data_IF_461700304048
#
_entry.id   IF_461700304048
#
_cell.length_a   1.000
_cell.length_b   1.000
_cell.length_c   1.000
_cell.angle_alpha   90.00
_cell.angle_beta   90.00
_cell.angle_gamma   90.00
#
_symmetry.space_group_name_H-M   'P 1'
#
loop_
_entity.id
_entity.type
_entity.pdbx_description
1 polymer ?
#
# COMPACT_ATOMS: atom_id res chain seq x y z
N UNK A 1 -39.03 -18.42 71.97
CA UNK A 1 -37.59 -18.29 71.50
C UNK A 1 -37.05 -19.25 70.15
N UNK A 2 -37.80 -18.93 68.96
CA UNK A 2 -37.25 -19.34 67.69
C UNK A 2 -38.01 -18.25 65.95
N UNK A 3 -37.21 -17.23 66.11
CA UNK A 3 -37.81 -16.23 65.24
C UNK A 3 -36.70 -15.68 64.53
N UNK A 4 -35.40 -15.88 64.68
CA UNK A 4 -34.42 -14.84 64.82
C UNK A 4 -33.27 -15.60 63.86
N UNK A 5 -33.52 -16.95 63.26
CA UNK A 5 -32.08 -17.26 62.76
C UNK A 5 -32.62 -17.26 61.25
N UNK A 6 -33.71 -17.22 60.64
CA UNK A 6 -34.04 -17.57 59.49
C UNK A 6 -33.78 -16.28 58.33
N UNK A 7 -33.23 -15.31 58.78
CA UNK A 7 -32.91 -13.95 58.11
C UNK A 7 -31.77 -13.71 57.99
N UNK A 8 -31.09 -14.57 58.15
CA UNK A 8 -29.54 -14.03 58.22
C UNK A 8 -28.97 -15.19 56.83
N UNK A 9 -29.54 -16.63 56.44
CA UNK A 9 -29.35 -17.46 55.71
C UNK A 9 -30.05 -16.55 54.42
N UNK A 10 -30.59 -15.93 54.37
CA UNK A 10 -31.31 -15.46 53.08
C UNK A 10 -30.24 -14.20 52.18
N UNK A 11 -29.82 -13.41 53.38
CA UNK A 11 -29.08 -12.23 53.16
C UNK A 11 -27.76 -13.00 52.32
N UNK A 12 -26.83 -14.12 53.02
CA UNK A 12 -25.77 -14.52 52.21
C UNK A 12 -25.99 -15.40 50.49
N UNK A 13 -27.30 -15.61 49.47
CA UNK A 13 -27.37 -16.53 49.02
C UNK A 13 -27.53 -14.99 47.90
N UNK A 14 -27.60 -14.13 48.16
CA UNK A 14 -27.78 -13.05 47.14
C UNK A 14 -26.71 -12.14 47.06
N UNK A 15 -25.72 -12.31 47.94
CA UNK A 15 -24.76 -11.20 47.76
C UNK A 15 -23.30 -12.39 46.98
N UNK A 16 -23.69 -14.00 46.81
CA UNK A 16 -23.01 -14.62 46.07
C UNK A 16 -23.11 -14.41 44.41
N UNK A 17 -24.48 -14.40 43.98
CA UNK A 17 -25.30 -14.05 42.67
C UNK A 17 -24.38 -12.94 42.04
N UNK A 18 -24.23 -11.85 42.63
CA UNK A 18 -23.52 -10.20 42.25
C UNK A 18 -22.23 -10.67 41.87
N UNK A 19 -21.62 -11.70 41.80
CA UNK A 19 -20.01 -11.12 41.93
C UNK A 19 -19.69 -12.66 40.29
N UNK A 20 -20.87 -12.93 39.94
CA UNK A 20 -20.46 -13.75 38.75
C UNK A 20 -20.76 -13.30 37.27
N UNK A 21 -21.51 -11.90 37.32
CA UNK A 21 -21.52 -11.36 36.27
C UNK A 21 -20.49 -10.58 35.31
N UNK A 22 -19.02 -10.67 35.79
CA UNK A 22 -17.80 -10.16 35.74
C UNK A 22 -17.00 -10.72 34.62
N UNK A 23 -16.82 -11.96 34.99
CA UNK A 23 -15.76 -12.75 33.86
C UNK A 23 -16.00 -12.56 32.38
N UNK A 24 -16.03 -11.86 32.27
CA UNK A 24 -16.29 -11.48 30.60
C UNK A 24 -14.89 -12.72 30.23
N UNK A 25 -14.93 -14.00 29.56
CA UNK A 25 -14.10 -14.90 29.03
C UNK A 25 -13.01 -14.00 28.52
N UNK A 26 -11.76 -13.83 28.97
CA UNK A 26 -10.62 -13.08 27.60
C UNK A 26 -10.15 -14.02 26.90
N UNK A 27 -10.36 -13.48 25.66
CA UNK A 27 -10.46 -13.92 23.93
C UNK A 27 -9.28 -14.86 24.69
N UNK A 28 -8.95 -15.88 23.71
CA UNK A 28 -7.71 -16.91 23.68
C UNK A 28 -6.77 -15.67 22.40
N UNK A 29 -5.43 -15.45 23.36
CA UNK A 29 -4.98 -14.55 22.59
C UNK A 29 -3.90 -15.43 21.70
N UNK A 30 -3.90 -14.81 20.63
CA UNK A 30 -3.49 -14.77 19.13
C UNK A 30 -2.51 -14.33 18.69
N UNK A 31 -1.65 -14.81 17.53
CA UNK A 31 -0.40 -14.22 16.55
C UNK A 31 -1.13 -13.73 15.55
N UNK A 32 -0.70 -12.92 15.15
CA UNK A 32 -0.99 -12.22 13.44
C UNK A 32 0.48 -11.99 12.52
N UNK A 33 1.10 -12.99 12.02
CA UNK A 33 1.68 -12.86 11.52
C UNK A 33 2.18 -11.70 10.37
N UNK A 34 2.59 -10.55 10.58
CA UNK A 34 2.34 -9.54 9.26
C UNK A 34 3.55 -9.25 8.45
N UNK A 35 3.56 -9.88 7.13
CA UNK A 35 5.09 -9.85 5.91
C UNK A 35 4.73 -9.00 5.24
N UNK A 36 6.13 -8.31 5.28
CA UNK A 36 6.55 -7.40 4.50
C UNK A 36 7.89 -6.93 3.96
N UNK A 37 7.89 -6.16 2.94
CA UNK A 37 9.12 -6.86 1.84
C UNK A 37 10.09 -5.30 2.10
N UNK A 38 9.51 -4.41 3.11
CA UNK A 38 10.57 -3.12 3.19
C UNK A 38 11.69 -3.37 4.53
N UNK A 39 13.05 -2.39 4.06
CA UNK A 39 13.62 -2.79 5.69
C UNK A 39 12.87 -2.41 6.79
N UNK A 40 13.66 -2.75 7.73
CA UNK A 40 12.66 -2.08 8.73
C UNK A 40 12.80 -0.67 9.44
N UNK A 41 14.44 -0.10 8.56
CA UNK A 41 14.70 1.15 8.71
C UNK A 41 13.62 1.99 7.84
N UNK A 42 12.60 1.40 7.11
CA UNK A 42 12.02 2.23 5.89
C UNK A 42 10.99 3.08 7.07
N UNK A 43 10.63 4.27 6.27
CA UNK A 43 9.75 5.05 6.91
C UNK A 43 8.13 4.65 7.52
N UNK A 44 7.73 4.01 6.09
CA UNK A 44 6.59 3.26 6.82
C UNK A 44 6.44 2.08 7.47
N UNK A 45 7.50 1.62 7.82
CA UNK A 45 7.60 0.46 9.00
C UNK A 45 7.37 1.60 10.28
N UNK A 46 7.76 2.19 10.68
CA UNK A 46 7.76 3.29 11.52
C UNK A 46 6.49 4.29 11.84
N UNK A 47 6.02 4.57 10.40
CA UNK A 47 4.61 6.15 10.60
C UNK A 47 3.64 5.14 9.97
N UNK A 48 3.43 3.45 9.74
CA UNK A 48 2.39 3.12 9.29
C UNK A 48 2.13 1.63 10.19
N UNK A 49 2.98 0.41 9.57
CA UNK A 49 3.39 -0.88 10.27
C UNK A 49 2.97 -0.77 11.85
N UNK A 50 4.13 -0.37 12.44
CA UNK A 50 4.07 -0.43 14.08
C UNK A 50 3.08 0.24 14.46
N UNK A 51 2.47 1.66 14.16
CA UNK A 51 1.29 1.86 14.57
C UNK A 51 0.27 1.46 14.73
N UNK A 52 -0.40 1.09 13.29
CA UNK A 52 -1.34 0.31 13.37
C UNK A 52 -1.54 -1.20 14.10
N UNK A 53 -0.01 -1.56 14.32
CA UNK A 53 0.08 -3.33 15.05
C UNK A 53 -0.37 -2.71 16.55
N UNK A 54 0.14 -1.58 17.01
CA UNK A 54 0.26 -1.03 18.59
C UNK A 54 -1.06 -0.57 18.90
N UNK A 55 -2.09 -0.35 17.37
CA UNK A 55 -2.98 0.09 17.93
C UNK A 55 -4.11 -1.12 18.15
N UNK A 56 -4.18 -2.06 17.15
CA UNK A 56 -4.64 -3.31 17.20
C UNK A 56 -4.67 -4.21 18.78
N UNK A 57 -2.90 -4.19 18.95
CA UNK A 57 -2.72 -4.75 20.31
C UNK A 57 -3.30 -4.11 21.77
N UNK A 58 -3.61 -3.02 21.55
CA UNK A 58 -3.85 -2.13 22.58
C UNK A 58 -5.84 -2.21 22.48
N UNK A 59 -6.52 -2.05 21.49
CA UNK A 59 -7.85 -2.40 21.30
C UNK A 59 -8.45 -3.71 21.59
N UNK A 60 -7.44 -4.72 21.13
CA UNK A 60 -7.72 -5.76 21.63
C UNK A 60 -7.20 -6.21 23.22
N UNK A 61 -6.81 -5.67 23.67
CA UNK A 61 -6.16 -5.73 25.37
C UNK A 61 -5.22 -6.54 25.25
N UNK A 62 -4.68 -7.00 24.24
CA UNK A 62 -3.25 -7.89 23.85
C UNK A 62 -3.73 -9.05 23.57
N UNK A 63 -5.01 -9.25 23.24
CA UNK A 63 -5.74 -10.31 22.84
C UNK A 63 -5.16 -11.19 21.50
N UNK A 64 -4.78 -10.40 20.65
CA UNK A 64 -4.00 -9.82 19.25
C UNK A 64 -2.68 -9.70 19.18
N UNK A 65 -1.65 -10.66 19.18
CA UNK A 65 -0.05 -9.93 19.20
C UNK A 65 0.03 -10.01 17.52
N UNK A 66 0.39 -8.81 17.64
CA UNK A 66 1.00 -8.62 15.87
C UNK A 66 2.65 -8.87 15.32
N UNK A 67 2.96 -9.43 15.21
CA UNK A 67 4.67 -9.51 14.64
C UNK A 67 4.52 -9.44 13.39
N UNK A 68 5.39 -8.43 13.27
CA UNK A 68 5.80 -8.03 12.05
C UNK A 68 7.57 -8.91 10.97
N UNK A 69 7.13 -8.90 10.17
CA UNK A 69 8.48 -9.87 9.56
C UNK A 69 8.71 -8.91 8.42
N UNK A 70 9.87 -8.13 8.43
CA UNK A 70 10.47 -7.22 7.45
C UNK A 70 11.12 -7.71 6.68
N UNK A 71 11.71 -7.09 5.98
CA UNK A 71 12.53 -7.33 4.61
C UNK A 71 12.88 -8.80 4.02
N UNK A 72 11.90 -8.81 3.60
CA UNK A 72 11.16 -10.71 3.01
C UNK A 72 11.49 -11.78 3.33
N UNK A 73 11.78 -11.55 4.92
CA UNK A 73 11.92 -12.52 6.15
C UNK A 73 11.31 -13.81 5.72
N UNK A 74 9.97 -13.51 5.31
CA UNK A 74 8.90 -14.99 5.53
C UNK A 74 8.71 -14.81 3.54
N UNK A 75 9.59 -14.48 2.84
CA UNK A 75 9.50 -14.27 1.08
C UNK A 75 10.00 -12.98 0.58
N UNK A 76 9.83 -13.60 -1.11
CA UNK A 76 9.98 -12.20 -1.90
C UNK A 76 8.87 -11.09 -1.85
N UNK A 77 9.28 -10.12 -2.49
CA UNK A 77 7.97 -8.88 -2.89
C UNK A 77 7.04 -9.37 -3.35
N UNK A 78 6.73 -10.35 -4.51
CA UNK A 78 6.29 -10.29 -5.84
C UNK A 78 5.40 -11.93 -5.48
N UNK A 79 5.80 -12.07 -4.21
CA UNK A 79 5.01 -13.51 -3.81
C UNK A 79 4.13 -13.46 -2.58
N UNK A 80 4.00 -12.15 -2.14
CA UNK A 80 3.11 -11.36 -0.72
C UNK A 80 1.49 -12.08 -0.49
N UNK A 81 0.86 -11.89 -2.07
CA UNK A 81 0.02 -12.30 -2.10
C UNK A 81 -0.17 -13.30 -1.64
N UNK A 82 0.16 -14.49 -2.51
CA UNK A 82 -0.25 -15.94 -2.44
C UNK A 82 0.76 -16.08 -1.13
N UNK A 83 1.14 -15.71 -0.58
CA UNK A 83 1.68 -16.18 0.95
C UNK A 83 0.43 -15.69 1.58
N UNK A 84 -0.39 -14.78 2.00
CA UNK A 84 -1.45 -14.78 2.60
C UNK A 84 -2.27 -15.57 2.33
N UNK A 85 -2.65 -15.71 1.08
CA UNK A 85 -3.31 -16.85 0.55
C UNK A 85 -3.38 -17.96 0.81
N UNK A 86 -2.38 -18.78 0.88
CA UNK A 86 -1.66 -19.77 1.46
C UNK A 86 -1.18 -19.59 2.68
N UNK A 87 -1.42 -18.74 3.75
CA UNK A 87 -1.45 -18.82 4.98
C UNK A 87 0.06 -18.86 5.41
N UNK A 88 1.14 -19.10 4.93
CA UNK A 88 2.42 -18.29 5.17
C UNK A 88 2.70 -17.19 5.88
N UNK A 89 1.90 -15.90 5.88
CA UNK A 89 1.56 -14.87 6.76
C UNK A 89 0.42 -14.75 6.73
N UNK A 90 -0.24 -14.25 8.16
CA UNK A 90 -1.70 -14.20 8.38
C UNK A 90 -1.90 -12.75 7.42
N UNK A 91 -1.13 -12.01 7.39
CA UNK A 91 -1.35 -10.52 7.10
C UNK A 91 0.01 -9.98 6.16
N UNK A 92 -0.48 -9.58 4.77
CA UNK A 92 0.62 -9.01 4.01
C UNK A 92 0.49 -8.29 3.34
N UNK A 93 1.90 -7.09 3.11
CA UNK A 93 1.47 -5.49 2.30
C UNK A 93 2.03 -6.17 1.24
N UNK A 94 1.03 -5.65 0.24
CA UNK A 94 1.33 -6.20 -1.11
C UNK A 94 1.71 -5.51 -2.17
N UNK A 95 2.35 -5.57 -3.23
CA UNK A 95 2.50 -4.66 -4.51
C UNK A 95 1.60 -5.22 -5.77
N UNK A 96 0.42 -5.12 -5.45
CA UNK A 96 -0.44 -5.84 -6.66
C UNK A 96 0.36 -5.51 -8.10
N UNK A 97 0.97 -4.55 -8.73
CA UNK A 97 1.55 -4.31 -9.84
C UNK A 97 2.68 -5.30 -9.92
N UNK A 98 3.28 -5.75 -9.43
CA UNK A 98 4.51 -6.91 -9.31
C UNK A 98 3.93 -8.02 -10.02
N UNK A 99 2.73 -8.45 -10.14
CA UNK A 99 1.92 -9.52 -10.56
C UNK A 99 1.24 -8.75 -12.02
N UNK A 100 1.89 -8.59 -12.60
CA UNK A 100 1.46 -7.84 -14.10
C UNK A 100 0.31 -8.87 -14.53
N UNK A 101 -1.03 -7.82 -14.73
CA UNK A 101 -1.97 -8.72 -15.32
C UNK A 101 -2.94 -9.31 -14.80
N UNK A 102 -2.75 -9.71 -13.36
CA UNK A 102 -3.63 -10.70 -12.06
C UNK A 102 -4.31 -9.51 -11.75
N UNK A 103 -4.08 -8.24 -11.45
CA UNK A 103 -5.27 -7.44 -10.74
C UNK A 103 -5.25 -6.31 -11.50
N UNK A 104 -6.43 -6.34 -12.76
CA UNK A 104 -6.30 -5.64 -13.69
C UNK A 104 -6.83 -4.08 -13.25
N UNK A 105 -8.29 -4.51 -12.69
CA UNK A 105 -8.87 -3.41 -11.89
C UNK A 105 -8.07 -2.77 -11.11
N UNK A 106 -7.17 -3.10 -10.14
CA UNK A 106 -6.51 -2.48 -9.13
C UNK A 106 -5.57 -1.64 -9.89
N UNK A 107 -5.04 -2.06 -10.93
CA UNK A 107 -4.01 -1.06 -12.10
C UNK A 107 -4.47 0.37 -12.58
N UNK A 108 -5.40 0.11 -12.26
CA UNK A 108 -6.19 1.73 -12.46
C UNK A 108 -5.93 2.88 -11.54
N UNK A 109 -5.77 2.38 -10.90
CA UNK A 109 -5.00 3.89 -9.20
C UNK A 109 -3.49 3.97 -9.64
N UNK A 110 -3.19 3.13 -10.80
CA UNK A 110 -1.01 3.05 -11.32
C UNK A 110 -1.34 3.90 -12.32
N UNK A 111 -2.02 4.42 -13.21
CA UNK A 111 -2.44 5.14 -14.61
C UNK A 111 -1.57 6.54 -14.13
N UNK A 112 -0.94 6.57 -15.23
CA UNK A 112 0.26 8.08 -14.75
C UNK A 112 -0.67 9.41 -14.42
N UNK A 113 -0.57 10.10 -13.84
CA UNK A 113 -1.03 11.96 -13.75
C UNK A 113 -2.37 11.78 -13.15
N UNK A 114 -2.73 10.53 -12.59
CA UNK A 114 -3.82 10.20 -11.74
C UNK A 114 -4.27 11.10 -10.28
N UNK A 115 -2.89 10.84 -9.88
CA UNK A 115 -3.27 10.72 -8.01
C UNK A 115 -2.14 11.80 -7.38
N UNK A 116 -2.78 13.13 -7.49
CA UNK A 116 -1.99 14.44 -6.55
C UNK A 116 -1.41 14.17 -5.29
N UNK A 117 -1.99 14.22 -3.96
CA UNK A 117 -2.11 13.81 -3.05
C UNK A 117 -2.25 12.25 -2.51
N UNK A 118 -0.61 11.43 -1.74
CA UNK A 118 -0.84 10.25 -0.87
C UNK A 118 -2.32 10.33 -0.13
N UNK A 119 -2.53 11.02 0.62
CA UNK A 119 -3.41 10.72 2.31
C UNK A 119 -4.75 10.52 1.90
N UNK A 120 -5.58 11.65 1.20
CA UNK A 120 -6.49 11.83 0.57
C UNK A 120 -6.78 10.71 -0.53
N UNK A 121 -5.72 10.73 -1.65
CA UNK A 121 -5.91 9.45 -3.14
C UNK A 121 -5.71 8.04 -2.53
N UNK A 122 -5.19 8.15 -0.91
CA UNK A 122 -5.24 6.51 -0.65
C UNK A 122 -6.88 5.98 -0.05
N UNK A 123 -7.63 7.21 0.78
CA UNK A 123 -8.81 7.14 1.27
C UNK A 123 -9.69 7.01 -0.22
N UNK A 124 -9.35 7.82 -1.53
CA UNK A 124 -9.93 7.34 -2.19
C UNK A 124 -9.86 6.13 -2.96
N UNK A 125 -8.73 5.76 -3.50
CA UNK A 125 -8.36 4.45 -3.81
C UNK A 125 -9.12 3.15 -2.78
N UNK A 126 -8.79 3.34 -1.71
CA UNK A 126 -9.22 1.92 -0.62
C UNK A 126 -11.24 2.05 -1.04
N UNK A 127 -11.51 3.36 -0.77
CA UNK A 127 -13.07 3.30 -1.00
C UNK A 127 -13.68 2.88 -2.22
N UNK A 128 -13.09 3.05 -3.49
CA UNK A 128 -13.03 3.00 -4.82
C UNK A 128 -12.74 1.19 -4.87
N UNK A 129 -12.03 0.70 -4.54
CA UNK A 129 -11.53 0.00 -4.65
C UNK A 129 -12.32 -1.44 -4.10
N UNK A 130 -12.84 -1.33 -2.88
CA UNK A 130 -13.61 -2.14 -1.76
C UNK A 130 -14.55 -2.31 -2.81
N UNK A 131 -15.18 -2.39 -3.95
CA UNK A 131 -16.37 -2.48 -4.38
C UNK A 131 -15.74 -3.46 -5.72
N UNK A 132 -14.53 -3.54 -5.59
CA UNK A 132 -14.01 -4.98 -6.74
C UNK A 132 -12.80 -5.96 -6.74
N UNK A 133 -12.48 -5.90 -5.05
CA UNK A 133 -11.57 -6.15 -4.27
C UNK A 133 -12.24 -7.81 -3.83
N UNK A 134 -13.23 -8.17 -3.85
CA UNK A 134 -14.42 -9.60 -3.38
C UNK A 134 -13.87 -10.17 -4.59
N UNK A 135 -13.95 -9.13 -5.64
CA UNK A 135 -13.68 -10.57 -6.91
C UNK A 135 -12.24 -10.96 -7.49
N UNK A 136 -11.76 -9.59 -7.89
CA UNK A 136 -10.39 -9.69 -8.06
C UNK A 136 -9.28 -10.55 -7.01
N UNK A 137 -9.27 -9.99 -6.08
CA UNK A 137 -8.82 -10.80 -4.50
C UNK A 137 -9.54 -11.80 -3.91
N UNK A 138 -10.28 -12.43 -4.47
CA UNK A 138 -11.64 -13.55 -3.68
C UNK A 138 -10.57 -14.39 -2.81
N UNK A 139 -9.27 -14.71 -3.18
CA UNK A 139 -8.58 -15.53 -2.05
C UNK A 139 -8.06 -14.88 -1.16
N UNK A 140 -8.38 -13.95 -0.85
CA UNK A 140 -7.40 -12.90 0.05
C UNK A 140 -8.85 -12.51 0.77
N UNK A 141 -8.52 -11.40 2.36
CA UNK A 141 -9.74 -10.71 3.07
C UNK A 141 -8.87 -9.57 2.73
N UNK A 142 -9.34 -8.54 1.70
CA UNK A 142 -8.89 -6.52 1.55
C UNK A 142 -9.04 -6.24 3.28
N UNK A 143 -7.54 -5.69 3.96
CA UNK A 143 -7.68 -4.88 4.82
C UNK A 143 -8.02 -3.01 4.35
N UNK A 144 -7.35 -2.65 3.35
CA UNK A 144 -7.60 -1.81 3.03
C UNK A 144 -6.14 -1.74 1.98
N UNK A 145 -6.38 -0.27 1.15
CA UNK A 145 -5.45 0.03 -0.45
C UNK A 145 -5.05 1.14 0.76
N UNK A 146 -3.92 1.37 -0.31
CA UNK A 146 -3.04 3.00 -0.26
C UNK A 146 -2.28 2.82 -1.12
N UNK A 147 -1.63 4.31 -1.14
CA UNK A 147 -1.02 4.81 -2.22
C UNK A 147 0.20 5.78 -1.82
N UNK A 148 1.13 5.85 -2.50
CA UNK A 148 2.54 6.95 -2.78
C UNK A 148 2.47 7.58 -4.16
N UNK A 149 3.21 8.76 -4.04
CA UNK A 149 3.06 9.30 -5.47
C UNK A 149 4.96 8.89 -5.78
N UNK A 150 4.97 8.66 -6.80
CA UNK A 150 6.48 8.38 -7.49
C UNK A 150 7.09 9.26 -8.68
N UNK A 151 8.18 9.38 -9.06
CA UNK A 151 9.01 9.82 -10.19
C UNK A 151 10.33 9.10 -11.08
N UNK A 152 10.28 9.99 -12.06
CA UNK A 152 11.68 9.20 -12.34
C UNK A 152 13.07 9.58 -11.69
N UNK A 153 14.17 8.87 -11.69
CA UNK A 153 15.23 9.48 -11.28
C UNK A 153 16.51 8.38 -12.20
N UNK A 154 16.94 9.32 -12.92
CA UNK A 154 18.03 8.78 -13.76
C UNK A 154 19.46 9.07 -13.21
N UNK A 155 20.17 8.52 -14.27
CA UNK A 155 22.00 8.76 -14.42
C UNK A 155 22.40 10.55 -14.97
N UNK A 156 21.94 10.89 -16.04
CA UNK A 156 21.15 11.55 -16.55
C UNK A 156 20.48 12.52 -16.28
N UNK A 157 20.07 13.87 -16.81
CA UNK A 157 19.16 14.94 -16.32
C UNK A 157 17.74 14.61 -17.47
N UNK A 158 16.55 14.28 -17.06
CA UNK A 158 15.31 13.90 -18.27
C UNK A 158 14.20 15.11 -18.23
N UNK A 159 13.89 15.85 -18.95
CA UNK A 159 13.23 16.81 -18.92
C UNK A 159 11.75 16.60 -19.81
N UNK A 160 12.28 15.81 -20.98
CA UNK A 160 11.35 15.59 -22.03
C UNK A 160 11.17 14.07 -22.18
N UNK A 161 9.77 13.06 -22.48
CA UNK A 161 9.19 11.93 -22.69
C UNK A 161 10.18 11.37 -23.45
N UNK A 162 10.67 12.27 -24.91
CA UNK A 162 11.86 11.44 -25.78
C UNK A 162 13.03 10.87 -25.46
N UNK A 163 13.43 11.80 -24.40
CA UNK A 163 14.72 11.17 -23.90
C UNK A 163 15.24 9.97 -22.95
N UNK A 164 14.12 9.38 -23.16
CA UNK A 164 13.80 7.87 -22.61
C UNK A 164 13.22 6.64 -23.38
N UNK A 165 13.64 7.40 -25.04
CA UNK A 165 13.57 6.44 -25.55
C UNK A 165 14.87 5.14 -26.12
N UNK A 166 15.05 4.19 -25.94
CA UNK A 166 16.07 3.31 -25.49
C UNK A 166 17.19 3.14 -24.44
N UNK A 167 16.40 3.95 -23.52
CA UNK A 167 16.69 3.46 -22.32
C UNK A 167 16.50 2.18 -21.52
N UNK A 168 16.94 1.62 -20.74
CA UNK A 168 16.41 0.33 -19.92
C UNK A 168 16.28 1.57 -18.41
N UNK A 169 14.67 0.89 -17.76
CA UNK A 169 14.12 1.92 -16.96
C UNK A 169 13.98 0.35 -16.00
N UNK A 170 13.87 0.87 -14.80
CA UNK A 170 13.30 -0.10 -13.66
C UNK A 170 11.70 0.54 -13.11
N UNK A 171 10.66 -0.17 -13.67
CA UNK A 171 10.09 0.34 -13.36
C UNK A 171 9.02 0.18 -11.62
N UNK A 172 8.42 0.97 -11.56
CA UNK A 172 7.75 0.53 -10.31
C UNK A 172 6.39 -0.70 -9.81
N UNK A 173 5.77 -0.67 -11.08
CA UNK A 173 4.25 -2.10 -11.56
C UNK A 173 4.24 -2.10 -12.80
N UNK A 174 3.81 -2.98 -12.94
CA UNK A 174 3.26 -3.49 -14.23
C UNK A 174 2.87 -2.52 -15.19
N UNK A 175 1.82 -1.14 -14.54
CA UNK A 175 1.23 0.01 -15.48
C UNK A 175 2.20 0.92 -16.04
N UNK A 176 3.15 1.22 -14.66
CA UNK A 176 4.31 2.17 -15.27
C UNK A 176 5.48 1.26 -16.25
N UNK A 177 5.56 0.40 -16.15
CA UNK A 177 6.18 -0.29 -17.45
C UNK A 177 5.50 -0.36 -18.84
N UNK A 178 4.47 -0.18 -18.88
CA UNK A 178 3.55 0.09 -20.39
C UNK A 178 3.41 1.01 -20.42
N UNK A 179 3.73 1.95 -19.39
CA UNK A 179 3.82 3.71 -19.63
C UNK A 179 5.37 3.44 -20.75
N UNK A 180 6.44 3.11 -19.85
CA UNK A 180 7.22 3.43 -20.32
C UNK A 180 8.03 2.28 -21.51
N UNK A 181 7.09 1.64 -21.94
CA UNK A 181 7.19 1.10 -23.17
C UNK A 181 6.47 2.05 -23.91
N UNK A 182 5.86 2.47 -23.99
CA UNK A 182 4.62 3.13 -24.81
C UNK A 182 6.10 4.74 -25.26
N UNK A 183 6.81 4.94 -24.28
CA UNK A 183 8.08 5.59 -24.42
C UNK A 183 9.03 5.72 -25.23
N UNK A 184 8.74 4.27 -25.46
CA UNK A 184 10.46 3.41 -25.72
C UNK A 184 11.07 3.30 -25.45
N UNK A 185 11.39 3.13 -24.04
CA UNK A 185 12.43 2.42 -23.28
C UNK A 185 12.13 0.75 -23.40
N UNK A 186 13.10 0.49 -22.56
CA UNK A 186 13.24 -1.00 -22.55
C UNK A 186 13.11 -1.59 -21.07
N UNK A 187 12.31 -2.26 -20.12
CA UNK A 187 11.86 -2.32 -19.15
C UNK A 187 12.45 -3.30 -18.20
N UNK A 188 13.31 -2.89 -17.19
CA UNK A 188 14.20 -3.77 -16.71
C UNK A 188 13.39 -4.61 -15.19
N UNK A 189 12.73 -5.72 -15.31
CA UNK A 189 11.74 -6.23 -14.34
C UNK A 189 12.61 -6.37 -13.36
N UNK A 190 12.50 -6.05 -11.75
CA UNK A 190 13.02 -6.42 -10.76
C UNK A 190 12.34 -5.93 -9.24
N UNK A 191 12.15 -6.37 -8.71
CA UNK A 191 11.41 -5.97 -7.52
C UNK A 191 12.43 -4.38 -6.60
N UNK A 192 11.79 -3.83 -6.31
CA UNK A 192 12.03 -2.31 -5.06
C UNK A 192 13.26 -2.97 -4.01
N UNK A 193 13.54 -3.87 -3.92
CA UNK A 193 14.83 -4.46 -2.94
C UNK A 193 16.00 -4.73 -4.36
N UNK A 194 15.70 -5.54 -5.44
CA UNK A 194 16.47 -5.27 -6.15
C UNK A 194 16.97 -4.55 -7.30
N UNK A 195 16.34 -3.45 -6.72
CA UNK A 195 16.77 -2.32 -7.69
C UNK A 195 17.98 -1.37 -7.91
N UNK A 196 18.66 -1.29 -6.92
CA UNK A 196 20.11 -0.80 -6.10
C UNK A 196 20.87 -1.59 -7.31
N UNK A 197 21.11 -3.01 -6.85
CA UNK A 197 21.92 -3.69 -7.47
C UNK A 197 21.68 -3.71 -8.78
N UNK A 198 20.24 -3.82 -9.73
CA UNK A 198 20.10 -3.49 -11.20
C UNK A 198 21.21 -2.00 -12.36
N UNK A 199 20.70 -1.07 -11.14
CA UNK A 199 21.34 0.07 -11.40
C UNK A 199 23.03 0.10 -11.34
N UNK A 200 23.31 -0.20 -10.38
CA UNK A 200 25.08 -0.30 -10.37
C UNK A 200 26.06 -1.09 -10.83
N UNK A 201 25.03 -2.25 -11.31
CA UNK A 201 25.34 -2.71 -12.27
C UNK A 201 25.63 -2.63 -13.59
N UNK A 202 24.59 -1.36 -13.94
CA UNK A 202 24.44 -0.53 -15.46
C UNK A 202 23.03 -1.71 -16.27
N UNK A 203 22.38 -2.26 -15.24
CA UNK A 203 21.07 -3.29 -15.79
C UNK A 203 20.18 -2.15 -16.11
N UNK A 204 20.34 -1.55 -15.44
CA UNK A 204 18.73 -0.48 -15.40
C UNK A 204 19.82 1.13 -15.55
N UNK A 205 19.20 1.90 -16.70
CA UNK A 205 20.01 3.01 -16.68
C UNK A 205 19.32 4.65 -16.32
N UNK A 206 17.72 3.97 -15.65
CA UNK A 206 16.87 5.07 -14.50
C UNK A 206 15.53 4.28 -14.16
N UNK A 207 14.85 4.25 -13.29
CA UNK A 207 14.01 3.96 -11.90
C UNK A 207 13.12 4.85 -12.14
N UNK A 208 11.77 4.26 -11.87
CA UNK A 208 10.75 5.13 -11.01
C UNK A 208 10.83 4.47 -9.71
N UNK A 209 10.55 5.59 -8.98
CA UNK A 209 10.71 5.50 -7.62
C UNK A 209 10.23 6.42 -6.46
N UNK A 210 9.51 6.55 -5.49
CA UNK A 210 9.12 7.94 -4.93
C UNK A 210 10.47 8.54 -4.24
N UNK A 211 10.67 9.22 -3.70
CA UNK A 211 11.34 10.20 -3.34
C UNK A 211 12.09 9.83 -2.40
N UNK A 212 11.98 9.68 -1.13
CA UNK A 212 12.74 9.11 0.13
C UNK A 212 12.96 7.58 0.59
N UNK A 213 12.38 7.33 -0.45
CA UNK A 213 12.51 5.85 -0.61
C UNK A 213 13.70 5.28 -1.18
N UNK A 214 14.15 6.36 -2.46
CA UNK A 214 15.85 6.11 -2.39
C UNK A 214 16.73 5.95 -1.74
N UNK A 215 16.62 6.66 -0.56
CA UNK A 215 17.53 7.12 0.51
C UNK A 215 17.10 5.48 1.25
N UNK A 216 16.21 4.98 1.75
CA UNK A 216 16.07 3.70 2.24
C UNK A 216 16.64 2.48 1.74
N UNK A 217 16.25 2.13 0.67
CA UNK A 217 17.25 1.95 -0.14
C UNK A 217 18.18 1.55 -0.66
N UNK A 218 19.36 2.63 -0.69
CA UNK A 218 20.19 3.58 -0.94
C UNK A 218 20.50 3.01 -2.47
N UNK A 219 19.27 3.53 -3.03
CA UNK A 219 19.30 3.72 -5.22
C UNK A 219 19.72 5.44 -4.80
N UNK A 220 19.84 6.19 -3.95
CA UNK A 220 20.57 7.29 -4.06
C UNK A 220 22.08 7.46 -4.60
N UNK A 221 22.85 6.29 -4.30
CA UNK A 221 24.48 6.20 -4.65
C UNK A 221 24.22 6.30 -5.84
N UNK A 222 23.33 5.14 -7.08
CA UNK A 222 23.34 4.83 -8.30
C UNK A 222 22.97 6.15 -8.76
N UNK A 223 21.72 6.86 -8.76
CA UNK A 223 21.08 7.91 -9.70
C UNK A 223 21.12 9.52 -9.13
N UNK A 224 21.27 10.41 -9.66
CA UNK A 224 21.91 11.84 -9.25
C UNK A 224 20.92 12.90 -9.82
N UNK A 225 20.05 12.30 -10.43
CA UNK A 225 18.89 12.97 -11.45
C UNK A 225 17.63 12.84 -10.91
N UNK A 226 16.68 14.12 -10.58
CA UNK A 226 15.58 13.65 -10.25
C UNK A 226 14.35 14.40 -10.90
N UNK A 227 13.71 14.14 -11.76
CA UNK A 227 12.36 14.40 -12.64
C UNK A 227 11.50 14.55 -11.25
N UNK A 228 11.51 16.58 -11.11
CA UNK A 228 10.09 16.75 -9.85
C UNK A 228 8.69 16.92 -11.06
N UNK A 229 8.15 15.77 -11.19
CA UNK A 229 7.02 15.67 -11.49
C UNK A 229 6.55 14.15 -11.06
N UNK A 230 5.18 14.58 -10.61
CA UNK A 230 3.97 13.01 -9.83
C UNK A 230 3.51 12.49 -10.71
N UNK A 231 4.95 11.82 -11.36
CA UNK A 231 4.41 10.86 -12.21
C UNK A 231 3.50 9.49 -12.47
N UNK A 232 3.41 9.40 -11.50
CA UNK A 232 2.61 7.60 -11.02
C UNK A 232 2.23 7.80 -9.73
N UNK A 233 1.11 6.54 -9.22
CA UNK A 233 1.00 6.51 -8.04
C UNK A 233 1.13 4.95 -8.21
N UNK A 234 2.32 4.28 -6.90
CA UNK A 234 2.52 3.25 -6.67
C UNK A 234 1.22 2.92 -5.44
N UNK A 235 0.14 1.93 -5.93
CA UNK A 235 -0.55 0.92 -4.89
C UNK A 235 -0.37 0.00 -4.37
N UNK A 236 -0.77 -0.13 -3.30
CA UNK A 236 -0.56 -1.36 -2.45
C UNK A 236 -1.60 -1.48 -1.68
N UNK A 237 -2.04 -3.07 -1.21
CA UNK A 237 -2.89 -3.66 -0.33
C UNK A 237 -2.36 -4.24 0.48
N UNK A 238 -3.32 -3.93 1.98
CA UNK A 238 -3.25 -5.14 2.96
C UNK A 238 -3.75 -6.19 2.75
N UNK A 239 -3.57 -7.59 2.63
CA UNK A 239 -4.11 -8.68 2.87
C UNK A 239 -4.23 -9.45 3.65
N UNK A 240 -5.58 -10.33 4.10
CA UNK A 240 -5.63 -11.23 5.32
C UNK A 240 -6.00 -12.60 4.93
N UNK A 241 -5.05 -13.44 5.76
CA UNK A 241 -5.85 -14.94 5.26
C UNK A 241 -6.74 -15.02 5.72
N UNK A 242 -7.72 -15.06 5.05
CA UNK A 242 -9.74 -15.84 5.25
C UNK A 242 -10.01 -16.65 6.21
N UNK A 243 -8.99 -17.87 6.23
CA UNK A 243 -9.12 -18.94 7.23
C UNK A 243 -8.40 -18.35 8.94
N UNK A 244 -7.09 -17.70 8.61
CA UNK A 244 -6.79 -17.11 10.17
C UNK A 244 -7.89 -16.49 10.53
N UNK A 245 -8.89 -15.05 10.09
CA UNK A 245 -9.75 -14.35 10.68
C UNK A 245 -10.64 -15.28 10.66
N UNK A 246 -10.93 -15.92 10.05
CA UNK A 246 -12.31 -16.83 10.45
C UNK A 246 -11.89 -17.54 11.96
N UNK A 247 -11.24 -18.15 12.43
CA UNK A 247 -10.60 -18.46 13.66
C UNK A 247 -10.47 -17.22 14.53
N UNK A 248 -10.72 -15.87 14.45
CA UNK A 248 -10.72 -15.12 15.47
C UNK A 248 -12.26 -15.26 16.68
N UNK A 249 -12.43 -14.97 17.82
CA UNK A 249 -13.51 -14.84 18.27
C UNK A 249 -14.52 -13.80 17.75
N UNK A 250 -15.99 -12.69 18.00
CA UNK A 250 -16.63 -11.93 17.37
C UNK A 250 -15.45 -10.46 18.12
N UNK A 251 -15.07 -10.46 19.24
CA UNK A 251 -14.50 -9.55 20.11
C UNK A 251 -13.38 -8.95 18.89
N UNK A 252 -12.20 -9.99 18.62
CA UNK A 252 -11.19 -10.22 17.95
C UNK A 252 -11.56 -9.46 16.26
N UNK A 253 -12.98 -10.03 15.94
CA UNK A 253 -12.98 -9.83 14.61
C UNK A 253 -13.46 -7.95 14.32
N UNK A 254 -14.05 -7.87 15.53
CA UNK A 254 -14.48 -5.99 15.62
C UNK A 254 -13.30 -5.79 15.57
N UNK A 255 -12.16 -5.71 16.55
CA UNK A 255 -10.80 -5.00 16.53
C UNK A 255 -10.67 -5.03 14.91
N UNK A 256 -10.32 -5.77 14.38
CA UNK A 256 -9.33 -6.33 13.08
C UNK A 256 -10.27 -4.99 11.93
N UNK A 257 -11.66 -5.60 12.03
CA UNK A 257 -12.34 -4.90 10.90
C UNK A 257 -12.39 -2.64 11.63
N UNK A 258 -12.34 -2.83 12.74
CA UNK A 258 -12.39 -1.18 13.05
C UNK A 258 -10.91 -0.75 12.91
N UNK A 259 -9.75 -1.56 12.34
CA UNK A 259 -8.69 -1.31 11.75
C UNK A 259 -8.49 -1.42 10.71
N UNK A 260 -9.59 -2.14 10.22
CA UNK A 260 -9.56 -2.59 8.28
C UNK A 260 -10.33 -1.90 7.43
N UNK A 261 -10.25 -0.36 7.43
CA UNK A 261 -11.18 0.83 7.13
C UNK A 261 -10.40 1.60 5.84
N UNK A 262 -11.22 2.44 5.75
CA UNK A 262 -11.16 3.51 4.38
C UNK A 262 -10.22 4.29 5.79
N UNK A 263 -10.25 4.84 7.10
CA UNK A 263 -10.02 6.00 8.09
C UNK A 263 -8.03 5.51 7.93
N UNK A 264 -7.88 4.08 8.03
CA UNK A 264 -6.45 3.36 8.37
C UNK A 264 -5.75 3.83 7.00
N UNK A 265 -6.38 3.61 5.52
CA UNK A 265 -6.03 3.67 4.25
C UNK A 265 -5.15 5.03 4.03
N UNK A 266 -5.90 6.36 4.48
CA UNK A 266 -5.79 7.43 4.73
C UNK A 266 -4.48 8.00 5.39
N UNK A 267 -4.82 7.65 6.84
CA UNK A 267 -3.48 7.37 7.53
C UNK A 267 -2.40 7.41 7.78
N UNK A 268 -2.25 6.07 7.13
CA UNK A 268 -1.12 5.33 6.64
C UNK A 268 -0.64 5.84 5.08
N UNK A 269 -1.32 6.23 4.29
CA UNK A 269 -1.35 6.80 2.80
C UNK A 269 -0.75 8.32 3.09
N UNK A 270 -1.24 9.45 4.36
CA UNK A 270 -0.97 10.45 4.54
C UNK A 270 0.43 10.31 5.11
N UNK A 271 0.87 9.67 6.68
CA UNK A 271 1.99 9.96 7.21
C UNK A 271 3.48 9.40 6.57
N UNK A 272 2.54 8.32 5.54
CA UNK A 272 4.04 7.71 4.74
C UNK A 272 4.06 8.66 3.37
N UNK A 273 3.19 9.56 3.11
CA UNK A 273 3.31 10.16 2.01
C UNK A 273 4.28 11.61 2.24
N UNK A 274 4.24 12.02 3.32
CA UNK A 274 4.93 13.65 4.04
C UNK A 274 5.98 13.22 3.82
N UNK A 275 6.45 11.96 4.57
CA UNK A 275 7.83 12.03 4.45
C UNK A 275 8.27 11.49 3.41
N UNK A 276 7.77 10.92 2.17
CA UNK A 276 8.24 10.61 0.81
C UNK A 276 8.57 12.23 0.03
N UNK A 277 7.61 13.15 0.99
CA UNK A 277 7.89 14.72 -0.03
C UNK A 277 8.98 15.26 0.53
N UNK A 278 9.55 14.86 1.47
CA UNK A 278 10.72 15.24 2.48
C UNK A 278 11.64 15.04 2.03
N UNK A 279 11.77 13.69 0.90
CA UNK A 279 12.69 13.09 0.55
C UNK A 279 13.85 14.04 -0.68
N UNK A 280 12.83 14.73 -1.44
CA UNK A 280 13.13 15.78 -2.77
C UNK A 280 14.31 16.55 -1.85
N UNK A 281 13.65 17.64 -0.44
CA UNK A 281 14.86 17.84 0.02
C UNK A 281 15.99 17.67 0.79
N UNK A 282 15.99 16.09 0.78
CA UNK A 282 16.99 16.12 1.85
C UNK A 282 17.89 15.56 0.41
N UNK A 283 17.78 15.13 -1.04
CA UNK A 283 18.37 14.84 -2.09
C UNK A 283 19.13 16.09 -2.26
N UNK A 284 18.56 17.08 -2.64
CA UNK A 284 18.85 18.43 -3.21
C UNK A 284 20.18 18.34 -2.47
N UNK A 285 20.16 18.83 -0.92
CA UNK A 285 20.92 18.84 0.25
C UNK A 285 22.18 18.25 0.24
N UNK A 286 21.60 16.81 -0.24
CA UNK A 286 22.96 16.01 -0.47
C UNK A 286 23.46 16.14 -2.15
N UNK A 287 23.19 17.61 -2.32
CA UNK A 287 23.93 17.68 -4.05
C UNK A 287 23.11 16.64 -5.07
N UNK A 288 22.65 16.82 -5.13
CA UNK A 288 21.72 15.97 -6.47
C UNK A 288 21.15 16.94 -6.71
N UNK A 289 20.45 16.64 -8.30
CA UNK A 289 20.09 17.42 -9.43
C UNK A 289 18.66 17.27 -9.23
N UNK A 290 17.86 18.35 -8.83
CA UNK A 290 16.02 18.02 -8.91
C UNK A 290 15.72 18.67 -10.48
N UNK A 291 15.51 18.02 -11.09
CA UNK A 291 15.07 18.74 -12.83
C UNK A 291 13.69 19.18 -12.61
N UNK A 292 13.77 20.47 -12.45
CA UNK A 292 12.51 21.06 -12.60
C UNK A 292 11.88 21.19 -14.32
N UNK A 293 10.77 20.71 -14.29
CA UNK A 293 10.03 20.77 -15.50
C UNK A 293 9.29 22.20 -15.85
N UNK A 294 9.27 22.99 -16.77
CA UNK A 294 8.83 23.77 -17.14
C UNK A 294 7.33 23.19 -17.06
N UNK A 295 6.20 24.16 -17.36
CA UNK A 295 4.64 23.75 -17.68
C UNK A 295 4.80 23.16 -18.94
N UNK A 296 5.40 23.53 -20.16
CA UNK A 296 5.16 23.26 -21.20
C UNK A 296 5.92 21.21 -21.50
N UNK A 297 7.15 21.37 -20.70
CA UNK A 297 7.86 20.07 -20.68
C UNK A 297 6.47 19.07 -19.64
N UNK A 298 5.87 19.41 -18.69
CA UNK A 298 4.79 18.52 -17.50
C UNK A 298 3.78 18.50 -18.64
N UNK A 299 3.08 19.60 -19.64
CA UNK A 299 2.33 19.22 -20.55
C UNK A 299 2.72 18.45 -21.98
N UNK A 300 4.13 18.16 -22.22
CA UNK A 300 4.16 17.38 -23.12
C UNK A 300 4.44 15.56 -22.39
N UNK A 301 4.76 16.02 -21.11
CA UNK A 301 4.96 14.55 -20.65
C UNK A 301 3.53 13.61 -20.61
N UNK A 302 2.67 14.65 -19.94
CA UNK A 302 0.77 14.04 -19.46
C UNK A 302 0.53 13.78 -21.13
N UNK A 303 0.70 14.65 -22.16
CA UNK A 303 0.31 14.11 -23.20
C UNK A 303 0.82 12.95 -23.88
N UNK A 304 2.09 12.50 -23.97
CA UNK A 304 3.22 11.60 -24.22
C UNK A 304 2.06 10.20 -23.54
N UNK A 305 1.97 10.21 -22.62
CA UNK A 305 1.26 8.85 -21.40
C UNK A 305 -0.22 9.05 -21.55
N UNK A 306 -0.78 10.04 -21.90
CA UNK A 306 -2.59 9.75 -22.39
C UNK A 306 -3.12 8.32 -22.98
N UNK A 307 -2.59 7.87 -23.76
CA UNK A 307 -2.85 6.81 -24.33
C UNK A 307 -2.80 5.05 -23.66
N UNK A 308 -1.98 5.60 -22.45
CA UNK A 308 -1.97 4.17 -21.66
C UNK A 308 -3.70 4.34 -20.76
N UNK A 309 -3.95 5.40 -20.54
CA UNK A 309 -5.83 5.20 -19.83
C UNK A 309 -6.72 4.49 -20.81
N UNK A 310 -6.41 4.85 -21.93
CA UNK A 310 -7.42 4.18 -23.07
C UNK A 310 -7.16 2.73 -23.60
N UNK A 311 -5.54 2.29 -23.47
CA UNK A 311 -5.39 1.02 -23.74
C UNK A 311 -5.60 0.56 -22.07
N UNK A 312 -5.57 1.08 -20.99
CA UNK A 312 -6.20 0.03 -19.98
C UNK A 312 -7.82 -0.49 -19.97
N UNK A 313 -8.67 0.98 -20.31
CA UNK A 313 -9.98 0.82 -20.79
C UNK A 313 -10.28 -0.62 -21.47
N UNK A 314 -9.40 -0.67 -22.76
CA UNK A 314 -10.15 -1.17 -23.95
C UNK A 314 -9.20 -3.01 -23.15
N UNK A 315 -7.63 -2.92 -22.79
CA UNK A 315 -7.60 -4.51 -21.83
C UNK A 315 -8.40 -5.00 -20.92
N UNK A 316 -9.15 -4.22 -19.93
CA UNK A 316 -9.56 -4.77 -19.08
C UNK A 316 -11.47 -5.56 -19.51
N UNK A 317 -11.72 -4.50 -20.55
CA UNK A 317 -12.99 -4.82 -21.62
C UNK A 317 -12.75 -6.11 -22.27
N UNK A 318 -11.77 -6.57 -22.48
CA UNK A 318 -11.81 -7.98 -23.19
C UNK A 318 -11.71 -8.94 -21.97
N UNK A 319 -11.87 -8.74 -20.44
CA UNK A 319 -12.36 -9.69 -19.59
C UNK A 319 -13.52 -9.61 -18.87
N UNK A 320 -14.52 -8.46 -19.72
CA UNK A 320 -15.87 -8.49 -19.60
C UNK A 320 -15.70 -7.06 -18.60
N UNK A 321 -14.85 -6.52 -17.82
CA UNK A 321 -15.02 -5.22 -17.26
C UNK A 321 -15.35 -4.40 -17.99
N UNK A 322 -16.32 -3.25 -17.21
CA UNK A 322 -16.75 -1.70 -18.00
C UNK A 322 -15.49 -1.07 -17.40
N UNK A 323 -14.36 -0.93 -18.46
CA UNK A 323 -13.16 0.27 -17.85
C UNK A 323 -13.40 1.61 -17.93
N UNK A 324 -14.53 2.40 -18.35
CA UNK A 324 -14.61 3.21 -18.54
C UNK A 324 -15.43 3.98 -16.88
N UNK A 325 -16.43 2.93 -16.67
CA UNK A 325 -17.38 3.24 -15.41
C UNK A 325 -16.27 2.85 -14.06
N UNK A 326 -15.17 2.17 -14.24
CA UNK A 326 -13.97 1.17 -13.37
C UNK A 326 -13.68 2.82 -13.14
N UNK A 327 -12.97 3.44 -14.10
CA UNK A 327 -12.06 4.52 -14.19
C UNK A 327 -12.67 5.90 -13.55
N UNK A 328 -13.81 6.52 -14.33
CA UNK A 328 -14.79 7.27 -14.15
C UNK A 328 -15.14 7.44 -12.34
N UNK A 329 -15.32 5.99 -11.74
CA UNK A 329 -15.80 5.93 -10.32
C UNK A 329 -14.51 5.87 -9.61
N UNK A 330 -13.46 5.71 -9.78
CA UNK A 330 -11.86 6.11 -9.28
C UNK A 330 -11.52 7.88 -9.53
N UNK A 331 -11.84 8.20 -10.61
CA UNK A 331 -12.13 9.96 -11.04
C UNK A 331 -12.71 10.65 -9.90
N UNK A 332 -13.96 9.97 -9.76
CA UNK A 332 -14.52 10.69 -9.10
C UNK A 332 -14.73 10.54 -7.24
N UNK A 333 -14.06 9.75 -6.84
CA UNK A 333 -13.86 9.67 -5.67
C UNK A 333 -12.07 10.63 -5.78
N UNK A 334 -11.50 10.69 -6.08
CA UNK A 334 -10.10 11.18 -6.47
C UNK A 334 -10.47 12.64 -6.40
N UNK A 335 -11.52 13.50 -7.05
CA UNK A 335 -12.13 14.75 -7.14
C UNK A 335 -12.86 15.28 -5.97
N UNK A 336 -13.91 14.16 -5.33
CA UNK A 336 -14.32 14.10 -4.18
C UNK A 336 -13.42 14.61 -2.79
N UNK A 337 -11.84 14.08 -3.01
CA UNK A 337 -11.23 14.09 -1.87
C UNK A 337 -10.54 15.23 -2.36
N UNK A 338 -10.04 15.95 -3.41
CA UNK A 338 -9.34 16.77 -3.79
C UNK A 338 -7.94 16.17 -4.02
N UNK A 339 -7.79 14.93 -4.71
CA UNK A 339 -6.85 14.34 -4.79
C UNK A 339 -6.37 13.59 -6.37
N UNK A 340 -7.37 14.53 -7.47
CA UNK A 340 -6.75 14.20 -8.65
C UNK A 340 -5.92 15.29 -9.20
N UNK A 341 -5.29 14.75 -9.99
CA UNK A 341 -4.83 15.57 -11.13
C UNK A 341 -5.16 16.30 -11.90
#
# INVERSE_FOLDING_TARGET
MTRKTTFARLALACSLSALALGAQAQDKAVELKFANWLPGSHPLAKLGFEPWAKSVETASNGSIKVVLFPAQQLGKAADHYDMARDGIADMAWVSPGYQAGRFPVFAAAELPFQISKPGPGSAAVDKWYRSYAATEMKDVRLCFAHVHIGTLHSKKPITEPSQIKGMKIRPANGTVAQTMTLLGATNVQVSAPESRDALEKGVADAITFPWNSLLSFSIDKAVKNHTDMRLYAAAFTWVMNPSWYGKLSATQKKVIDDHCNNEWAGKVGAAWGDDEDSGQGKLEKAGHNIVKLTPQQLDAWKKAVEPISTQWVEAVGKNGVNGQQVLGALRQELKTRGAGQ
#
